data_IF_710583893281
#
_entry.id   IF_710583893281
#
_cell.length_a   1.000
_cell.length_b   1.000
_cell.length_c   1.000
_cell.angle_alpha   90.00
_cell.angle_beta   90.00
_cell.angle_gamma   90.00
#
_symmetry.space_group_name_H-M   'P 1'
#
loop_
_entity.id
_entity.type
_entity.pdbx_description
1 polymer ?
#
# COMPACT_ATOMS: atom_id res chain seq x y z
N UNK A 1 -2.59 20.16 10.66
CA UNK A 1 -2.35 19.09 10.09
C UNK A 1 -0.87 18.77 8.88
N UNK A 2 -0.37 20.38 8.49
CA UNK A 2 0.68 19.94 7.34
C UNK A 2 1.68 19.48 8.18
N UNK A 3 2.03 19.68 9.22
CA UNK A 3 3.94 19.21 10.04
C UNK A 3 4.08 18.07 10.84
N UNK A 4 2.45 17.28 10.72
CA UNK A 4 2.83 15.40 10.20
C UNK A 4 3.17 14.74 8.92
N UNK A 5 2.68 15.19 7.72
CA UNK A 5 3.33 15.13 6.70
C UNK A 5 4.33 15.54 6.49
N UNK A 6 5.17 16.48 6.88
CA UNK A 6 6.82 16.54 7.04
C UNK A 6 7.39 15.44 7.37
N UNK A 7 6.78 15.17 8.94
CA UNK A 7 7.63 14.40 9.50
C UNK A 7 7.79 12.61 8.89
N UNK A 8 6.60 12.21 8.29
CA UNK A 8 6.05 11.27 7.84
C UNK A 8 7.16 11.13 6.57
N UNK A 9 7.22 12.69 5.71
CA UNK A 9 8.12 12.10 4.17
C UNK A 9 9.63 12.00 5.14
N UNK A 10 10.04 13.08 5.92
CA UNK A 10 11.32 12.96 6.11
C UNK A 10 12.13 11.55 6.62
N UNK A 11 11.01 10.37 7.74
CA UNK A 11 10.85 9.35 7.77
C UNK A 11 11.33 8.56 7.12
N UNK A 12 10.32 8.61 6.17
CA UNK A 12 10.11 7.49 4.90
C UNK A 12 11.65 7.53 4.17
N UNK A 13 11.99 9.07 3.85
CA UNK A 13 13.27 9.21 3.37
C UNK A 13 14.38 8.22 3.92
N UNK A 14 14.61 8.60 5.25
CA UNK A 14 15.54 7.98 5.88
C UNK A 14 15.90 6.72 6.43
N UNK A 15 14.78 6.00 6.32
CA UNK A 15 14.60 4.51 6.32
C UNK A 15 14.69 4.09 4.12
N UNK A 16 14.80 5.18 3.61
CA UNK A 16 14.50 4.33 2.16
C UNK A 16 16.27 4.86 2.35
N UNK A 17 16.77 5.96 2.85
CA UNK A 17 18.28 5.70 2.50
C UNK A 17 19.24 4.57 3.26
N UNK A 18 18.94 4.17 4.48
CA UNK A 18 19.15 2.95 5.36
C UNK A 18 19.11 1.77 4.52
N UNK A 19 18.21 1.76 3.41
CA UNK A 19 17.81 0.24 3.32
C UNK A 19 18.53 0.71 1.75
N UNK A 20 18.82 1.47 1.18
CA UNK A 20 19.86 1.38 0.31
C UNK A 20 21.04 1.24 0.67
N UNK A 21 21.44 2.01 1.61
CA UNK A 21 22.99 1.59 2.55
C UNK A 21 23.06 0.30 2.52
N UNK A 22 22.17 -0.39 3.05
CA UNK A 22 22.22 -1.98 3.51
C UNK A 22 22.29 -2.91 2.18
N UNK A 23 21.55 -2.89 1.07
CA UNK A 23 21.31 -3.88 -0.16
C UNK A 23 22.75 -3.11 -0.56
N UNK A 24 23.68 -1.82 -1.03
CA UNK A 24 24.23 -1.62 -1.44
C UNK A 24 26.04 -2.08 -0.82
N UNK A 25 26.10 -2.15 1.16
CA UNK A 25 26.58 -2.92 1.81
C UNK A 25 26.94 -4.56 1.52
N UNK A 26 25.60 -5.50 1.36
CA UNK A 26 25.58 -6.12 1.01
C UNK A 26 25.51 -7.03 -0.21
N UNK A 27 26.25 -6.09 -1.13
CA UNK A 27 26.31 -6.10 -2.44
C UNK A 27 28.00 -5.77 -2.50
N UNK A 28 28.95 -5.67 -1.72
CA UNK A 28 30.10 -4.87 -1.91
C UNK A 28 30.16 -4.08 -1.64
N UNK A 29 28.96 -2.98 -2.35
CA UNK A 29 29.50 -2.08 -3.08
C UNK A 29 29.47 -0.65 -2.12
N UNK A 30 31.08 -0.30 -2.28
CA UNK A 30 31.30 0.72 -1.05
C UNK A 30 31.52 1.85 -2.52
N UNK A 31 31.51 2.97 -1.15
CA UNK A 31 31.08 4.50 -2.23
C UNK A 31 32.34 4.39 -3.28
N UNK A 32 33.35 4.02 -2.97
CA UNK A 32 34.41 3.78 -4.43
C UNK A 32 34.34 2.98 -5.68
N UNK A 33 33.23 1.71 -4.74
CA UNK A 33 32.70 0.90 -6.31
C UNK A 33 31.65 1.34 -6.81
N UNK A 34 30.87 1.88 -6.52
CA UNK A 34 29.81 2.78 -6.76
C UNK A 34 29.75 3.39 -8.17
N UNK A 35 29.52 2.32 -9.47
CA UNK A 35 29.47 2.87 -10.45
C UNK A 35 28.71 4.30 -10.41
N UNK A 36 29.72 5.42 -11.08
CA UNK A 36 28.84 6.17 -11.56
C UNK A 36 27.67 6.29 -12.93
N UNK A 37 26.71 6.49 -12.86
CA UNK A 37 25.48 6.50 -13.59
C UNK A 37 25.69 7.39 -14.75
N UNK A 38 25.47 7.26 -15.35
CA UNK A 38 25.42 7.98 -17.02
C UNK A 38 24.45 8.73 -16.70
N UNK A 39 23.89 9.57 -17.33
CA UNK A 39 22.69 10.41 -17.12
C UNK A 39 21.63 9.30 -18.02
N UNK A 40 21.80 9.08 -18.92
CA UNK A 40 20.84 8.20 -19.84
C UNK A 40 20.37 6.72 -18.59
N UNK A 41 20.90 6.32 -17.89
CA UNK A 41 20.66 5.63 -16.61
C UNK A 41 19.93 5.95 -15.58
N UNK A 42 20.65 7.52 -15.22
CA UNK A 42 19.41 8.08 -14.20
C UNK A 42 18.22 8.91 -14.82
N UNK A 43 17.83 8.55 -16.13
CA UNK A 43 16.47 8.84 -16.87
C UNK A 43 15.47 7.84 -16.56
N UNK A 44 16.00 6.44 -17.22
CA UNK A 44 15.85 5.35 -16.74
C UNK A 44 14.94 4.93 -15.52
N UNK A 45 16.21 5.27 -14.52
CA UNK A 45 15.58 5.31 -13.55
C UNK A 45 14.56 5.81 -13.05
N UNK A 46 14.30 7.30 -12.94
CA UNK A 46 13.35 8.34 -12.64
C UNK A 46 12.21 7.55 -13.36
N UNK A 47 12.45 7.18 -14.77
CA UNK A 47 10.76 6.82 -15.37
C UNK A 47 10.17 5.53 -14.71
N UNK A 48 11.04 4.78 -14.09
CA UNK A 48 10.86 3.42 -13.38
C UNK A 48 10.05 4.35 -12.18
N UNK A 49 10.73 4.65 -11.63
CA UNK A 49 10.24 5.33 -10.44
C UNK A 49 8.94 6.35 -10.23
N UNK A 50 8.84 6.65 -11.87
CA UNK A 50 7.74 8.07 -11.85
C UNK A 50 6.33 6.57 -12.20
N UNK A 51 6.52 5.66 -13.06
CA UNK A 51 5.98 4.69 -13.29
C UNK A 51 5.34 3.86 -12.27
N UNK A 52 6.16 3.31 -10.83
CA UNK A 52 6.15 2.79 -9.89
C UNK A 52 5.25 3.51 -9.05
N UNK A 53 5.29 5.00 -9.48
CA UNK A 53 4.62 5.52 -8.08
C UNK A 53 2.92 6.10 -8.51
N UNK A 54 2.97 6.11 -10.08
CA UNK A 54 1.53 5.97 -10.54
C UNK A 54 0.95 4.89 -10.28
N UNK A 55 1.27 3.86 -10.04
CA UNK A 55 1.03 2.20 -9.86
C UNK A 55 0.18 2.54 -8.31
N UNK A 56 1.70 2.74 -7.57
CA UNK A 56 1.15 2.87 -6.16
C UNK A 56 -0.15 4.16 -6.03
N UNK A 57 -0.25 4.68 -6.74
CA UNK A 57 -1.09 6.09 -6.71
C UNK A 57 -2.59 5.52 -7.25
N UNK A 58 -2.72 4.29 -8.09
CA UNK A 58 -4.03 4.04 -8.82
C UNK A 58 -4.37 2.84 -8.20
N UNK A 59 -3.64 2.13 -7.01
CA UNK A 59 -3.64 0.68 -6.08
C UNK A 59 -4.38 1.73 -4.87
N UNK A 60 -4.06 2.91 -4.55
CA UNK A 60 -4.23 4.01 -3.59
C UNK A 60 -6.05 3.99 -3.58
N UNK A 61 -6.05 4.42 -4.84
CA UNK A 61 -7.15 4.97 -5.73
C UNK A 61 -8.69 3.76 -5.13
N UNK A 62 -8.20 3.16 -5.92
CA UNK A 62 -8.92 1.57 -6.47
C UNK A 62 -9.37 1.46 -5.03
N UNK A 63 -8.40 1.48 -4.40
CA UNK A 63 -8.68 1.00 -2.74
C UNK A 63 -9.74 1.59 -1.70
N UNK A 64 -10.06 2.84 -2.55
CA UNK A 64 -10.91 3.89 -1.95
C UNK A 64 -12.31 3.74 -2.78
N UNK A 65 -12.21 3.27 -4.06
CA UNK A 65 -13.37 3.34 -4.85
C UNK A 65 -14.16 2.40 -4.53
N UNK A 66 -13.61 1.04 -4.15
CA UNK A 66 -14.03 -0.27 -3.75
C UNK A 66 -15.01 0.26 -2.31
N UNK A 67 -14.73 1.14 -1.31
CA UNK A 67 -15.41 1.37 -0.28
C UNK A 67 -16.29 2.64 -0.54
N UNK A 68 -16.69 3.16 -1.69
CA UNK A 68 -17.56 4.12 -1.99
C UNK A 68 -18.85 3.72 -2.63
N UNK A 69 -18.64 2.34 -3.51
CA UNK A 69 -20.02 1.37 -4.12
C UNK A 69 -20.54 0.69 -3.14
N UNK A 70 -20.51 0.11 -1.94
CA UNK A 70 -20.87 -0.32 -0.66
C UNK A 70 -21.84 0.38 0.58
N UNK A 71 -22.47 1.75 -0.27
CA UNK A 71 -22.68 2.61 0.67
C UNK A 71 -24.67 2.95 -0.40
N UNK A 72 -24.78 2.51 -0.94
CA UNK A 72 -26.38 2.50 -1.63
C UNK A 72 -26.77 0.79 -2.19
N UNK A 73 -27.17 0.30 -0.92
CA UNK A 73 -28.36 -0.58 -0.49
C UNK A 73 -28.20 -1.21 0.42
N UNK A 74 -29.52 -0.73 1.53
CA UNK A 74 -29.79 -1.24 2.73
C UNK A 74 -30.97 -2.21 2.16
N UNK A 75 -30.36 -3.77 2.57
CA UNK A 75 -31.14 -4.72 2.46
C UNK A 75 -31.08 -5.90 3.69
N UNK A 76 -31.67 -6.20 4.50
CA UNK A 76 -31.22 -6.84 5.41
C UNK A 76 -30.67 -8.22 5.30
N UNK A 77 -29.75 -8.96 5.07
CA UNK A 77 -28.96 -9.99 4.97
C UNK A 77 -29.71 -10.82 6.19
N UNK A 78 -29.83 -11.70 5.89
CA UNK A 78 -30.55 -12.45 7.06
C UNK A 78 -29.66 -13.11 8.03
N UNK A 79 -30.40 -12.89 9.55
CA UNK A 79 -29.47 -13.24 10.10
C UNK A 79 -28.87 -14.39 10.58
N UNK A 80 -27.54 -14.75 10.81
CA UNK A 80 -27.09 -16.17 10.61
C UNK A 80 -27.47 -16.66 11.40
N UNK A 81 -28.73 -17.79 11.79
CA UNK A 81 -29.38 -18.01 12.49
C UNK A 81 -28.56 -19.17 12.41
N UNK A 82 -28.49 -19.80 14.19
CA UNK A 82 -28.08 -21.41 13.91
C UNK A 82 -28.87 -22.54 14.09
N UNK A 83 -28.63 -23.55 13.92
CA UNK A 83 -29.68 -24.77 13.76
C UNK A 83 -30.63 -24.65 15.02
N UNK A 84 -30.05 -24.46 16.42
CA UNK A 84 -30.94 -24.24 17.35
C UNK A 84 -31.57 -23.43 17.34
N UNK A 85 -31.59 -22.00 16.67
CA UNK A 85 -32.73 -21.10 16.87
C UNK A 85 -33.66 -21.72 15.47
N UNK A 86 -33.50 -22.40 14.39
CA UNK A 86 -34.10 -23.12 13.87
C UNK A 86 -35.12 -24.26 14.18
N UNK A 87 -35.05 -25.26 14.49
CA UNK A 87 -35.46 -26.30 16.32
C UNK A 87 -36.47 -25.20 16.71
N UNK A 88 -36.23 -23.96 17.41
CA UNK A 88 -36.96 -23.49 18.74
C UNK A 88 -38.29 -23.09 17.40
N UNK A 89 -37.78 -22.26 16.31
CA UNK A 89 -39.21 -21.61 15.17
C UNK A 89 -40.04 -22.45 14.89
N UNK A 90 -39.69 -24.09 15.13
CA UNK A 90 -40.57 -24.69 14.24
C UNK A 90 -41.12 -26.02 14.98
N UNK A 91 -40.97 -25.96 16.45
CA UNK A 91 -41.88 -25.83 17.50
C UNK A 91 -43.06 -24.70 18.46
N UNK A 92 -43.01 -23.84 18.12
CA UNK A 92 -43.51 -22.63 18.48
C UNK A 92 -44.82 -22.82 17.16
N UNK A 93 -44.77 -23.59 16.26
CA UNK A 93 -46.07 -23.70 15.27
C UNK A 93 -46.82 -24.67 15.63
#
# INVERSE_FOLDING_TARGET
MANEKLNLQEISSTMMQLFVQDVLSKNNISNENKKTLSDEQKAQLKKVVEDLQAQVDEFVKGSKEKKEENTVEKVEAPKNMTLREMLKSRKDK
#
